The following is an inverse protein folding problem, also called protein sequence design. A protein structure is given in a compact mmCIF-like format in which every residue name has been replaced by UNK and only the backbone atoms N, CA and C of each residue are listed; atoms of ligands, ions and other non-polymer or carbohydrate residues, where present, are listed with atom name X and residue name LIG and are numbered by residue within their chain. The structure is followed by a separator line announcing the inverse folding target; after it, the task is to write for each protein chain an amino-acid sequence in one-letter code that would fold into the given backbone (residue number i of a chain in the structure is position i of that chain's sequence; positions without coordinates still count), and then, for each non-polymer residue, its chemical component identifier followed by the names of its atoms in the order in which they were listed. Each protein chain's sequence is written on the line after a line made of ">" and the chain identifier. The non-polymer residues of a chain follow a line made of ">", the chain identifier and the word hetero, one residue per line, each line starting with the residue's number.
data_IF_137473072174
#
_entry.id   IF_137473072174
#
_cell.length_a   1.000
_cell.length_b   1.000
_cell.length_c   1.000
_cell.angle_alpha   90.00
_cell.angle_beta   90.00
_cell.angle_gamma   90.00
#
_symmetry.space_group_name_H-M   'P 1'
#
loop_
_entity.id
_entity.type
_entity.pdbx_description
1 polymer ?
#
# COMPACT_ATOMS: atom_id res chain seq x y z
N UNK A 1 -24.58 57.19 51.56
CA UNK A 1 -26.09 57.03 51.63
C UNK A 1 -26.61 55.82 51.95
N UNK A 2 -27.67 55.57 52.31
CA UNK A 2 -27.94 54.84 53.56
C UNK A 2 -28.11 53.41 53.19
N UNK A 3 -28.26 52.05 54.07
CA UNK A 3 -28.53 51.53 54.72
C UNK A 3 -30.02 50.87 54.47
N UNK A 4 -30.60 49.74 54.57
CA UNK A 4 -30.67 48.99 55.31
C UNK A 4 -32.40 47.75 54.94
N UNK A 5 -31.92 46.49 55.97
CA UNK A 5 -32.85 45.69 56.03
C UNK A 5 -33.53 44.44 55.33
N UNK A 6 -33.61 42.84 55.76
CA UNK A 6 -33.75 42.03 55.51
C UNK A 6 -35.50 42.13 55.84
N UNK A 7 -36.40 41.11 55.16
CA UNK A 7 -36.95 40.31 55.82
C UNK A 7 -37.41 39.40 55.08
N UNK A 8 -37.85 38.35 56.29
CA UNK A 8 -38.57 37.04 55.80
C UNK A 8 -39.40 36.46 55.52
N UNK A 9 -40.01 35.75 54.28
CA UNK A 9 -41.67 34.94 54.68
C UNK A 9 -41.34 33.84 53.86
N UNK A 10 -41.78 32.35 54.55
CA UNK A 10 -41.73 31.04 54.16
C UNK A 10 -43.46 30.70 53.88
N UNK A 11 -44.03 30.13 53.52
CA UNK A 11 -43.82 29.23 52.26
C UNK A 11 -44.98 28.90 51.52
N UNK A 12 -45.16 28.22 50.39
CA UNK A 12 -46.56 26.88 50.40
C UNK A 12 -46.79 27.20 48.56
N UNK A 13 -46.70 26.19 47.88
CA UNK A 13 -48.04 24.95 47.48
C UNK A 13 -47.83 25.19 46.05
N UNK A 14 -47.49 23.98 45.40
CA UNK A 14 -48.13 23.22 44.29
C UNK A 14 -47.28 23.47 42.96
N UNK A 15 -46.40 22.71 42.35
CA UNK A 15 -46.97 21.22 41.61
C UNK A 15 -47.51 21.29 40.39
N UNK A 16 -46.79 21.21 39.29
CA UNK A 16 -46.62 20.55 38.18
C UNK A 16 -45.82 20.30 37.42
N UNK A 17 -44.50 19.31 37.88
CA UNK A 17 -44.88 17.70 36.65
C UNK A 17 -44.01 18.23 35.07
N UNK A 18 -43.48 17.34 35.00
CA UNK A 18 -42.94 16.43 33.83
C UNK A 18 -41.38 17.03 33.32
N UNK A 19 -40.60 16.01 33.48
CA UNK A 19 -40.15 14.71 33.12
C UNK A 19 -39.26 14.81 31.69
N UNK A 20 -37.95 14.16 32.46
CA UNK A 20 -36.98 14.63 31.48
C UNK A 20 -35.62 13.97 32.37
N UNK A 21 -35.51 12.73 32.29
CA UNK A 21 -34.76 11.61 33.23
C UNK A 21 -33.53 11.49 32.70
N UNK A 22 -32.52 11.79 33.75
CA UNK A 22 -30.79 11.63 33.40
C UNK A 22 -31.20 9.85 33.06
N UNK A 23 -30.45 9.46 32.06
CA UNK A 23 -30.56 8.23 31.66
C UNK A 23 -28.73 8.42 30.40
N UNK A 24 -27.76 8.15 30.12
CA UNK A 24 -27.33 7.30 30.59
C UNK A 24 -25.40 7.48 30.67
N UNK A 25 -25.06 7.03 31.53
CA UNK A 25 -24.15 6.33 31.70
C UNK A 25 -23.67 4.98 31.13
N UNK A 26 -23.02 5.46 30.18
CA UNK A 26 -22.20 3.90 29.18
C UNK A 26 -21.13 4.66 28.87
N UNK A 27 -19.80 4.13 29.53
CA UNK A 27 -18.51 4.28 29.30
C UNK A 27 -18.45 4.34 27.58
N UNK A 28 -18.76 5.40 26.89
CA UNK A 28 -18.39 5.42 25.60
C UNK A 28 -16.78 5.79 25.42
N UNK A 29 -16.06 5.27 26.01
CA UNK A 29 -14.39 5.24 25.28
C UNK A 29 -14.96 5.81 23.71
N UNK A 30 -14.65 6.97 23.87
CA UNK A 30 -14.06 7.88 22.40
C UNK A 30 -13.45 6.44 21.69
N UNK A 31 -13.66 5.54 21.01
CA UNK A 31 -12.85 5.58 19.71
C UNK A 31 -12.98 6.92 19.06
N UNK A 32 -11.69 7.86 19.52
CA UNK A 32 -11.06 8.54 18.52
C UNK A 32 -10.76 8.01 17.25
N UNK A 33 -11.46 8.78 16.06
CA UNK A 33 -10.91 8.16 14.79
C UNK A 33 -9.63 7.73 15.37
N UNK A 34 -8.84 6.89 15.05
CA UNK A 34 -7.57 6.63 14.42
C UNK A 34 -7.04 7.22 13.26
N UNK A 35 -6.39 7.96 13.16
CA UNK A 35 -5.45 8.90 11.77
C UNK A 35 -5.46 7.56 11.26
N UNK A 36 -5.47 7.06 9.58
CA UNK A 36 -5.45 5.81 8.91
C UNK A 36 -3.74 5.51 8.98
N UNK A 37 -3.07 6.51 9.74
CA UNK A 37 -1.28 6.60 10.02
C UNK A 37 -1.54 5.03 11.33
N UNK A 38 -1.79 5.00 12.26
CA UNK A 38 -1.81 4.49 13.52
C UNK A 38 -1.94 2.64 13.15
N UNK A 39 -1.31 2.50 13.00
CA UNK A 39 -1.20 1.02 12.38
C UNK A 39 -1.63 0.10 11.31
N UNK A 40 -1.09 0.67 10.40
CA UNK A 40 -0.63 -0.49 9.26
C UNK A 40 0.29 -0.68 9.53
N UNK A 41 0.77 -2.57 9.31
CA UNK A 41 1.81 -3.07 9.67
C UNK A 41 2.62 -2.70 8.55
N UNK A 42 4.16 -3.02 8.89
CA UNK A 42 5.56 -2.77 7.88
C UNK A 42 5.03 -3.38 6.39
N UNK A 43 4.54 -4.59 6.45
CA UNK A 43 3.49 -5.10 5.42
C UNK A 43 2.05 -5.78 5.57
N UNK A 44 1.27 -5.32 4.52
CA UNK A 44 0.16 -5.70 4.34
C UNK A 44 -1.04 -6.29 3.30
N UNK A 45 -1.65 -6.68 2.88
CA UNK A 45 -1.82 -7.48 2.04
C UNK A 45 -3.84 -7.35 2.22
N UNK A 46 -4.17 -7.05 1.36
CA UNK A 46 -5.49 -6.56 1.73
C UNK A 46 -6.12 -8.16 0.89
N UNK A 47 -7.26 -9.17 1.47
CA UNK A 47 -7.93 -10.21 0.96
C UNK A 47 -8.66 -9.54 -0.43
N UNK A 48 -8.29 -10.73 -1.63
CA UNK A 48 -8.42 -10.14 -3.10
C UNK A 48 -10.03 -10.14 -3.14
N UNK A 49 -10.73 -9.73 -4.08
CA UNK A 49 -11.90 -10.17 -4.85
C UNK A 49 -11.47 -11.58 -5.80
N UNK A 50 -12.03 -12.34 -5.05
CA UNK A 50 -12.61 -13.75 -5.81
C UNK A 50 -13.73 -13.69 -6.89
N UNK A 51 -13.56 -14.48 -7.85
CA UNK A 51 -14.28 -14.54 -9.10
C UNK A 51 -15.85 -15.34 -8.63
N UNK A 52 -17.49 -14.71 -8.69
CA UNK A 52 -18.27 -15.66 -8.11
C UNK A 52 -18.59 -16.91 -8.64
N UNK A 53 -17.98 -17.21 -9.94
CA UNK A 53 -18.21 -18.46 -10.45
C UNK A 53 -17.56 -19.73 -10.28
N UNK A 54 -16.03 -19.36 -9.51
CA UNK A 54 -15.18 -20.49 -8.66
C UNK A 54 -15.81 -21.63 -7.91
N UNK A 55 -15.47 -22.89 -8.61
CA UNK A 55 -15.62 -23.82 -7.55
C UNK A 55 -14.84 -23.79 -6.11
N UNK A 56 -15.44 -24.54 -4.91
CA UNK A 56 -14.63 -24.66 -4.01
C UNK A 56 -12.93 -25.32 -4.11
N UNK A 57 -12.52 -25.82 -5.07
CA UNK A 57 -11.09 -25.98 -5.04
C UNK A 57 -10.46 -25.06 -5.79
N UNK A 58 -10.95 -24.43 -6.98
CA UNK A 58 -10.59 -23.33 -7.97
C UNK A 58 -10.89 -21.93 -6.79
N UNK A 59 -11.46 -21.98 -5.74
CA UNK A 59 -11.01 -20.63 -5.07
C UNK A 59 -10.09 -20.94 -3.98
N UNK A 60 -9.69 -21.96 -3.89
CA UNK A 60 -8.68 -22.44 -2.87
C UNK A 60 -7.07 -22.28 -3.55
N UNK A 61 -7.31 -22.96 -4.93
CA UNK A 61 -6.13 -22.68 -5.14
C UNK A 61 -5.70 -21.03 -5.64
N UNK A 62 -6.95 -20.10 -5.77
CA UNK A 62 -6.93 -19.06 -6.32
C UNK A 62 -6.44 -17.95 -5.02
N UNK A 63 -6.78 -18.63 -3.98
CA UNK A 63 -6.23 -17.92 -2.67
C UNK A 63 -4.62 -17.92 -2.57
N UNK A 64 -3.92 -19.46 -2.68
CA UNK A 64 -3.02 -19.82 -2.70
C UNK A 64 -2.15 -19.05 -3.59
N UNK A 65 -2.69 -18.70 -5.08
CA UNK A 65 -2.28 -18.17 -6.22
C UNK A 65 -1.98 -16.53 -5.64
N UNK A 66 -2.65 -15.92 -4.85
CA UNK A 66 -2.88 -14.87 -4.29
C UNK A 66 -1.86 -14.56 -3.28
N UNK A 67 -1.93 -15.56 -2.23
CA UNK A 67 -0.76 -15.70 -1.37
C UNK A 67 0.52 -15.79 -1.85
N UNK A 68 1.08 -16.10 -2.61
CA UNK A 68 2.17 -16.42 -3.17
C UNK A 68 2.71 -15.31 -3.68
N UNK A 69 1.57 -14.84 -4.57
CA UNK A 69 2.64 -13.60 -6.13
C UNK A 69 2.26 -12.11 -4.82
N UNK A 70 1.10 -11.80 -4.37
CA UNK A 70 1.37 -10.61 -3.38
C UNK A 70 2.62 -10.45 -2.37
N UNK A 71 2.90 -11.52 -2.02
CA UNK A 71 4.04 -12.01 -0.92
C UNK A 71 5.38 -11.34 -1.73
N UNK A 72 5.35 -12.67 -3.10
CA UNK A 72 6.54 -12.02 -4.10
C UNK A 72 6.47 -10.65 -4.17
N UNK A 73 5.10 -9.82 -4.75
CA UNK A 73 5.29 -8.70 -5.29
C UNK A 73 5.97 -7.60 -4.52
N UNK A 74 5.69 -7.81 -3.04
CA UNK A 74 6.05 -7.19 -1.93
C UNK A 74 7.29 -7.41 -1.79
N UNK A 75 8.01 -8.46 -1.88
CA UNK A 75 9.53 -8.76 -1.69
C UNK A 75 10.32 -7.99 -2.53
N UNK A 76 10.09 -7.96 -3.31
CA UNK A 76 10.80 -6.68 -4.75
C UNK A 76 10.17 -5.84 -4.70
N UNK A 77 8.90 -5.08 -4.09
CA UNK A 77 8.69 -4.15 -4.18
C UNK A 77 9.52 -2.70 -3.94
N UNK A 78 10.35 -3.08 -2.76
CA UNK A 78 11.68 -1.85 -2.58
C UNK A 78 12.61 -2.84 -1.72
N UNK A 79 14.03 -2.47 -2.53
CA UNK A 79 15.08 -2.69 -1.58
C UNK A 79 15.95 -2.10 -1.10
N UNK A 80 16.09 -1.98 0.38
CA UNK A 80 17.02 -0.70 0.83
C UNK A 80 18.04 0.19 -0.31
N UNK A 81 18.80 -0.86 -0.97
CA UNK A 81 20.07 -0.83 -1.72
C UNK A 81 19.44 0.17 -3.24
N UNK A 82 18.60 -0.30 -3.44
CA UNK A 82 17.47 0.52 -4.58
C UNK A 82 17.69 1.55 -3.66
N UNK A 83 17.28 2.47 -2.61
CA UNK A 83 16.83 3.88 -2.30
C UNK A 83 17.96 4.59 -1.76
N UNK A 84 18.97 4.15 -2.18
CA UNK A 84 20.63 4.33 -1.44
C UNK A 84 21.04 5.10 -2.92
N UNK A 85 21.33 7.14 -3.09
CA UNK A 85 21.28 7.33 -3.75
C UNK A 85 22.27 7.20 -4.17
N UNK A 86 23.73 6.73 -3.32
CA UNK A 86 25.37 6.20 -3.24
C UNK A 86 25.81 4.99 -4.08
N UNK A 87 24.75 4.18 -3.41
CA UNK A 87 24.70 2.61 -4.60
C UNK A 87 23.47 2.35 -6.07
N UNK A 88 23.89 2.84 -6.64
CA UNK A 88 22.85 2.80 -7.72
C UNK A 88 22.62 0.99 -8.66
N UNK A 89 21.98 0.57 -8.54
CA UNK A 89 21.14 -0.67 -8.58
C UNK A 89 21.70 -1.29 -10.11
N UNK A 90 22.41 -2.41 -9.57
CA UNK A 90 22.97 -3.13 -11.47
C UNK A 90 21.97 -4.09 -11.83
N UNK A 91 22.09 -4.79 -12.90
CA UNK A 91 21.64 -5.65 -13.45
C UNK A 91 21.37 -7.03 -12.95
N UNK A 92 21.96 -7.38 -11.96
CA UNK A 92 21.71 -8.05 -10.90
C UNK A 92 20.67 -8.25 -10.13
N UNK A 93 20.83 -6.85 -9.41
CA UNK A 93 19.85 -6.79 -8.42
C UNK A 93 18.19 -6.09 -8.95
N UNK A 94 18.36 -6.00 -9.95
CA UNK A 94 17.12 -5.95 -10.46
C UNK A 94 16.88 -7.20 -11.53
N UNK A 95 17.53 -8.40 -11.22
CA UNK A 95 16.93 -9.29 -11.65
C UNK A 95 17.17 -10.97 -11.59
N UNK A 96 18.03 -11.03 -10.28
CA UNK A 96 18.31 -12.12 -10.04
C UNK A 96 16.95 -12.77 -8.70
N UNK A 97 16.44 -11.69 -8.16
CA UNK A 97 15.55 -11.80 -7.39
C UNK A 97 13.68 -12.48 -7.76
N UNK A 98 13.98 -11.45 -9.05
CA UNK A 98 12.60 -11.73 -9.91
C UNK A 98 12.43 -12.89 -10.32
N UNK A 99 13.28 -12.97 -11.60
CA UNK A 99 13.31 -14.10 -12.79
C UNK A 99 12.98 -15.48 -11.58
N UNK A 100 13.29 -16.14 -10.67
CA UNK A 100 12.90 -17.12 -9.75
C UNK A 100 11.73 -17.38 -9.75
N UNK A 101 10.09 -15.95 -9.59
CA UNK A 101 8.93 -16.77 -9.91
C UNK A 101 8.39 -15.90 -11.06
N UNK A 102 9.26 -16.38 -12.27
CA UNK A 102 8.85 -16.27 -13.28
C UNK A 102 9.27 -17.38 -14.75
N UNK A 103 8.03 -18.08 -15.19
CA UNK A 103 8.44 -18.84 -16.30
C UNK A 103 9.75 -18.48 -17.22
N UNK A 104 10.41 -19.15 -17.79
CA UNK A 104 11.33 -18.73 -18.80
C UNK A 104 11.33 -17.80 -19.69
N UNK A 105 10.22 -17.68 -19.92
CA UNK A 105 10.15 -17.27 -21.41
C UNK A 105 9.66 -15.56 -20.67
N UNK A 106 9.05 -15.41 -19.30
CA UNK A 106 8.50 -13.89 -19.14
C UNK A 106 10.05 -14.09 -18.14
N UNK A 107 10.87 -14.40 -17.53
CA UNK A 107 12.10 -14.28 -16.94
C UNK A 107 12.83 -13.37 -18.25
N UNK A 108 13.20 -13.91 -19.38
CA UNK A 108 13.85 -13.90 -20.53
C UNK A 108 13.32 -12.49 -21.19
N UNK A 109 12.21 -11.84 -21.03
CA UNK A 109 11.40 -10.74 -21.06
C UNK A 109 11.79 -9.80 -20.22
N UNK A 110 11.73 -9.80 -19.06
CA UNK A 110 12.23 -9.07 -17.85
C UNK A 110 13.83 -8.77 -17.96
N UNK A 111 14.86 -9.89 -18.12
CA UNK A 111 15.97 -9.24 -18.57
C UNK A 111 16.22 -8.17 -19.54
N UNK A 112 15.38 -8.76 -21.19
CA UNK A 112 15.21 -7.39 -21.33
C UNK A 112 14.67 -5.85 -21.31
N UNK A 113 14.09 -6.10 -20.66
CA UNK A 113 13.72 -4.76 -20.15
C UNK A 113 14.39 -4.05 -19.23
N UNK A 114 15.32 -5.00 -18.26
CA UNK A 114 16.55 -4.27 -17.88
C UNK A 114 17.68 -3.99 -18.07
N UNK A 115 18.18 -5.13 -19.36
CA UNK A 115 18.78 -4.20 -20.19
C UNK A 115 18.86 -2.73 -21.03
N UNK A 116 17.63 -2.77 -20.86
CA UNK A 116 17.05 -1.35 -22.18
C UNK A 116 17.24 -0.24 -20.71
N UNK A 117 16.53 -0.18 -19.70
CA UNK A 117 16.47 0.22 -18.82
C UNK A 117 18.01 0.80 -18.48
N UNK A 118 18.90 0.02 -18.35
CA UNK A 118 20.07 0.54 -17.92
C UNK A 118 20.47 1.37 -19.04
N UNK A 119 20.61 1.06 -20.46
CA UNK A 119 20.83 1.50 -21.56
C UNK A 119 20.06 2.87 -21.98
N UNK A 120 19.24 3.09 -21.00
CA UNK A 120 18.79 4.69 -21.24
C UNK A 120 17.64 4.34 -21.60
N UNK A 121 16.80 3.62 -21.66
CA UNK A 121 15.38 3.32 -22.30
C UNK A 121 14.13 3.53 -21.51
N UNK A 122 13.05 5.14 -21.23
CA UNK A 122 12.05 5.22 -20.67
C UNK A 122 11.37 4.18 -20.80
N UNK A 123 10.64 3.91 -21.48
CA UNK A 123 9.77 2.76 -21.62
C UNK A 123 9.84 1.62 -21.16
N UNK A 124 11.31 1.27 -21.29
CA UNK A 124 11.61 -0.16 -20.04
C UNK A 124 11.60 0.34 -18.74
N UNK A 125 12.91 1.15 -18.66
CA UNK A 125 12.63 2.03 -16.71
C UNK A 125 11.02 1.91 -16.39
N UNK A 126 10.43 2.66 -16.99
CA UNK A 126 8.32 2.25 -16.33
C UNK A 126 8.11 0.93 -16.29
N UNK A 127 8.46 -0.08 -16.70
CA UNK A 127 8.14 -1.79 -16.75
C UNK A 127 9.07 -2.45 -15.31
N UNK A 128 10.35 -2.13 -15.48
CA UNK A 128 11.11 -1.78 -14.01
C UNK A 128 10.95 -1.42 -12.89
N UNK A 129 10.03 -0.24 -12.89
CA UNK A 129 9.46 0.25 -12.04
C UNK A 129 8.49 -0.50 -10.99
N UNK A 130 7.63 -1.10 -12.20
CA UNK A 130 6.26 -2.42 -11.81
C UNK A 130 6.67 -2.73 -10.13
N UNK A 131 7.85 -3.65 -10.36
CA UNK A 131 7.93 -4.58 -8.96
C UNK A 131 9.37 -4.02 -8.44
N UNK A 132 9.85 -2.74 -8.75
CA UNK A 132 11.06 -2.49 -7.91
C UNK A 132 11.53 -0.81 -7.90
N UNK A 133 10.93 -0.38 -6.89
CA UNK A 133 11.68 1.18 -6.94
C UNK A 133 12.93 1.08 -7.48
N UNK A 134 13.10 1.80 -8.23
CA UNK A 134 14.61 1.77 -8.64
C UNK A 134 15.69 2.88 -8.76
N UNK A 135 14.34 4.32 -9.06
CA UNK A 135 15.56 5.54 -9.14
C UNK A 135 14.59 6.76 -8.35
N UNK A 136 15.30 7.59 -8.06
CA UNK A 136 14.47 8.92 -7.67
C UNK A 136 14.99 9.96 -8.58
N UNK A 137 13.72 10.97 -8.56
CA UNK A 137 13.76 11.54 -9.85
C UNK A 137 15.11 12.75 -10.21
N UNK A 138 15.42 13.09 -10.90
CA UNK A 138 16.80 13.41 -11.54
C UNK A 138 17.04 14.83 -10.90
N UNK A 139 16.32 15.50 -10.15
CA UNK A 139 15.95 16.90 -9.35
C UNK A 139 16.60 17.18 -7.96
N UNK A 140 16.68 15.33 -7.52
CA UNK A 140 16.16 15.16 -5.84
C UNK A 140 17.87 15.47 -5.53
N UNK A 141 18.12 16.26 -4.45
CA UNK A 141 19.26 16.67 -3.99
C UNK A 141 20.20 15.51 -2.78
N UNK A 142 20.83 14.76 -3.63
CA UNK A 142 21.67 13.73 -2.72
C UNK A 142 21.84 14.28 -1.12
N UNK A 143 23.00 15.07 -1.40
CA UNK A 143 23.96 15.70 -0.35
C UNK A 143 23.59 16.00 1.15
N UNK A 144 21.90 15.88 1.05
CA UNK A 144 21.31 16.31 2.68
C UNK A 144 20.54 15.03 2.82
N UNK A 145 20.37 13.94 2.68
CA UNK A 145 19.47 12.72 2.59
C UNK A 145 20.46 11.46 3.33
N UNK A 146 19.39 10.73 4.60
CA UNK A 146 19.57 9.78 4.62
C UNK A 146 18.48 8.69 4.64
N UNK A 147 18.67 7.63 3.63
CA UNK A 147 17.55 6.58 3.48
C UNK A 147 16.49 6.69 4.83
N UNK A 148 14.70 6.31 4.52
CA UNK A 148 13.97 6.05 5.50
C UNK A 148 12.97 5.12 4.94
N UNK A 149 13.20 4.39 5.15
CA UNK A 149 11.64 3.24 4.48
C UNK A 149 10.54 3.26 5.69
N UNK A 150 9.88 2.93 4.53
CA UNK A 150 8.40 2.76 5.64
C UNK A 150 7.61 1.98 4.86
N UNK A 151 7.37 0.87 4.71
CA UNK A 151 6.54 -0.17 4.35
C UNK A 151 6.41 -0.20 2.82
N UNK A 152 5.82 -1.72 2.16
CA UNK A 152 4.99 -1.66 1.37
C UNK A 152 3.55 -2.31 1.29
N UNK A 153 2.69 -2.03 0.87
CA UNK A 153 1.23 -3.18 0.94
C UNK A 153 0.78 -3.19 0.05
N UNK A 154 -0.20 -4.27 -0.36
CA UNK A 154 -0.99 -4.61 -1.28
C UNK A 154 -2.68 -4.19 -1.17
N UNK A 155 -2.98 -3.50 -1.90
CA UNK A 155 -4.67 -2.69 -2.08
C UNK A 155 -5.11 -3.11 -3.30
N UNK A 156 -6.42 -3.13 -3.27
CA UNK A 156 -7.31 -3.61 -4.65
C UNK A 156 -7.07 -4.86 -5.77
N UNK A 157 -7.09 -6.07 -4.56
CA UNK A 157 -6.97 -7.21 -5.81
C UNK A 157 -7.97 -7.87 -6.13
N UNK A 158 -7.73 -8.56 -7.39
CA UNK A 158 -8.83 -9.33 -8.23
C UNK A 158 -8.15 -10.62 -8.68
N UNK A 159 -8.73 -11.52 -8.71
CA UNK A 159 -8.21 -13.10 -8.86
C UNK A 159 -9.66 -13.41 -10.25
N UNK A 160 -8.87 -13.68 -11.21
CA UNK A 160 -9.81 -14.37 -12.43
C UNK A 160 -9.40 -15.47 -12.67
N UNK A 161 -9.90 -16.86 -12.78
CA UNK A 161 -9.83 -17.78 -13.81
C UNK A 161 -9.64 -17.15 -15.05
N UNK A 162 -8.34 -17.79 -16.17
CA UNK A 162 -7.92 -17.52 -16.84
C UNK A 162 -8.28 -18.89 -17.88
N UNK A 163 -8.15 -18.35 -19.31
CA UNK A 163 -8.49 -19.40 -20.45
C UNK A 163 -6.99 -20.37 -20.23
N UNK A 164 -7.74 -21.43 -19.70
CA UNK A 164 -6.81 -22.41 -19.83
C UNK A 164 -5.96 -22.99 -18.69
N UNK A 165 -5.03 -23.74 -17.90
CA UNK A 165 -4.72 -23.58 -16.52
C UNK A 165 -4.21 -22.31 -15.76
N UNK A 166 -4.36 -21.90 -14.58
CA UNK A 166 -3.87 -20.74 -14.12
C UNK A 166 -5.07 -19.55 -13.66
N UNK A 167 -4.47 -18.21 -13.23
CA UNK A 167 -5.27 -16.98 -12.80
C UNK A 167 -4.90 -15.82 -13.45
N UNK A 168 -5.75 -14.59 -14.04
CA UNK A 168 -4.87 -13.56 -13.75
C UNK A 168 -5.75 -13.21 -12.75
N UNK A 169 -3.85 -12.04 -12.35
CA UNK A 169 -4.10 -11.27 -10.98
C UNK A 169 -4.18 -10.03 -11.06
N UNK A 170 -4.69 -9.07 -10.75
CA UNK A 170 -4.94 -7.53 -10.88
C UNK A 170 -4.16 -7.18 -9.54
N UNK A 171 -3.41 -6.27 -8.81
CA UNK A 171 -3.35 -6.09 -7.21
C UNK A 171 -2.85 -4.50 -7.85
N UNK A 172 -2.64 -3.30 -6.94
CA UNK A 172 -2.39 -2.18 -6.35
C UNK A 172 -1.05 -2.27 -5.46
N UNK A 173 0.18 -2.30 -5.83
CA UNK A 173 1.22 -2.62 -5.79
C UNK A 173 1.28 -0.99 -4.99
N UNK A 174 1.56 -0.44 -3.33
CA UNK A 174 1.61 0.23 -2.55
C UNK A 174 2.88 0.21 -2.00
N UNK A 175 4.36 1.38 -2.38
CA UNK A 175 5.55 1.67 -1.96
C UNK A 175 5.42 2.53 -1.42
N UNK A 176 5.54 2.85 0.32
CA UNK A 176 5.76 4.57 0.49
C UNK A 176 7.58 4.37 0.92
N UNK A 177 8.35 5.38 -0.13
CA UNK A 177 9.66 5.21 0.11
C UNK A 177 9.81 7.05 0.61
N UNK A 178 10.45 7.59 1.72
CA UNK A 178 11.37 8.24 2.15
C UNK A 178 12.60 8.25 2.58
N UNK A 179 12.62 9.87 2.20
CA UNK A 179 13.93 10.50 3.07
C UNK A 179 14.04 11.69 4.01
N UNK A 180 14.94 11.02 4.74
CA UNK A 180 15.22 12.44 5.46
C UNK A 180 16.24 13.65 5.01
N UNK A 181 15.89 14.69 4.50
CA UNK A 181 16.23 15.82 4.32
C UNK A 181 16.01 16.97 5.29
N UNK A 182 17.46 17.16 5.96
CA UNK A 182 17.77 18.34 7.01
C UNK A 182 16.89 18.18 8.35
N UNK A 183 16.59 16.87 8.55
CA UNK A 183 16.07 16.07 9.86
C UNK A 183 14.72 16.68 9.64
N UNK A 184 14.10 16.49 8.72
CA UNK A 184 12.70 16.60 8.11
C UNK A 184 12.40 15.26 7.13
N UNK A 185 11.55 14.13 7.65
CA UNK A 185 11.09 13.10 6.11
C UNK A 185 10.56 13.57 5.62
N UNK A 186 10.56 13.72 4.27
CA UNK A 186 10.06 13.91 3.25
C UNK A 186 9.32 12.15 2.40
N UNK A 187 8.32 12.28 2.43
CA UNK A 187 7.83 10.52 2.72
C UNK A 187 6.63 10.86 1.20
N UNK A 188 6.67 9.72 0.01
CA UNK A 188 6.29 9.29 -0.60
C UNK A 188 5.34 8.16 -1.39
N UNK A 189 3.70 7.76 -1.00
CA UNK A 189 3.62 6.64 -1.55
C UNK A 189 3.27 6.80 -3.10
N UNK A 190 3.66 5.65 -3.71
CA UNK A 190 4.18 5.46 -4.85
C UNK A 190 3.21 3.93 -5.12
N UNK A 191 2.06 4.45 -6.10
CA UNK A 191 0.91 3.10 -6.32
C UNK A 191 1.10 2.92 -7.86
N UNK A 192 1.17 1.44 -7.76
CA UNK A 192 1.90 0.80 -9.04
C UNK A 192 0.75 -0.08 -8.74
N UNK A 193 -0.31 -0.52 -9.82
CA UNK A 193 -0.97 -1.48 -10.47
C UNK A 193 -0.32 -2.48 -11.30
N UNK A 194 -0.81 -3.57 -11.02
CA UNK A 194 0.19 -4.70 -11.79
C UNK A 194 -1.21 -5.73 -11.81
N UNK A 195 -0.58 -5.98 -13.59
CA UNK A 195 -1.60 -7.26 -14.01
C UNK A 195 -0.67 -8.42 -13.96
N UNK A 196 -1.30 -9.44 -13.61
CA UNK A 196 -0.08 -11.10 -13.93
C UNK A 196 -0.73 -11.82 -14.52
N UNK A 197 -0.61 -12.31 -15.40
CA UNK A 197 -0.89 -13.53 -15.58
C UNK A 197 0.05 -14.80 -14.94
N UNK A 198 -0.36 -15.81 -14.05
CA UNK A 198 0.04 -16.84 -13.40
C UNK A 198 -0.64 -18.20 -13.42
N UNK A 199 0.56 -19.31 -13.43
CA UNK A 199 0.50 -20.37 -14.04
C UNK A 199 1.14 -22.03 -12.81
N UNK A 200 0.55 -22.64 -12.86
CA UNK A 200 1.26 -23.37 -11.67
C UNK A 200 2.18 -24.31 -12.21
N UNK A 201 2.93 -24.18 -11.02
CA UNK A 201 4.57 -25.40 -11.30
C UNK A 201 4.36 -25.66 -10.00
N UNK A 202 4.12 -26.98 -10.16
CA UNK A 202 4.53 -27.99 -8.93
C UNK A 202 3.82 -27.38 -7.31
N UNK A 203 4.16 -26.79 -6.63
CA UNK A 203 3.98 -26.19 -5.51
C UNK A 203 3.83 -24.83 -5.62
N UNK A 204 4.34 -24.13 -6.54
CA UNK A 204 4.35 -22.51 -6.71
C UNK A 204 3.16 -22.27 -7.87
N UNK A 205 3.27 -20.84 -7.62
CA UNK A 205 2.60 -20.07 -8.85
C UNK A 205 3.55 -19.47 -9.57
N UNK A 206 4.00 -19.68 -10.84
CA UNK A 206 4.93 -18.51 -11.83
C UNK A 206 4.14 -17.38 -12.64
N UNK A 207 4.99 -16.15 -12.65
CA UNK A 207 4.30 -15.60 -13.66
C UNK A 207 4.87 -15.74 -14.94
N UNK A 208 3.34 -16.35 -15.75
CA UNK A 208 3.56 -16.76 -16.99
C UNK A 208 3.53 -15.57 -17.88
N UNK A 209 2.84 -14.12 -17.42
CA UNK A 209 2.61 -13.00 -18.61
C UNK A 209 2.68 -11.81 -17.59
N UNK A 210 3.27 -10.78 -17.83
CA UNK A 210 3.36 -9.28 -17.28
C UNK A 210 3.05 -8.02 -18.28
N UNK A 211 1.76 -7.51 -17.98
CA UNK A 211 1.64 -6.35 -19.18
C UNK A 211 1.95 -5.33 -19.33
N UNK A 212 3.07 -4.97 -17.96
CA UNK A 212 3.95 -4.08 -18.38
C UNK A 212 3.65 -2.93 -18.05
N UNK A 213 2.22 -2.26 -18.28
CA UNK A 213 1.70 -0.91 -17.81
C UNK A 213 1.77 -0.57 -16.53
N UNK A 214 2.77 0.39 -16.06
CA UNK A 214 2.90 1.28 -14.89
C UNK A 214 1.16 2.31 -15.25
N UNK A 215 0.23 2.38 -14.41
CA UNK A 215 -0.54 3.00 -14.29
C UNK A 215 -0.01 3.69 -12.57
N UNK A 216 0.78 4.72 -12.67
CA UNK A 216 0.70 5.87 -11.44
C UNK A 216 -0.43 6.72 -11.10
N UNK A 217 -1.32 6.04 -10.15
CA UNK A 217 -2.27 6.95 -9.54
C UNK A 217 -1.74 7.52 -8.59
N UNK A 218 -1.86 8.89 -8.21
CA UNK A 218 -1.54 10.11 -7.80
C UNK A 218 -2.17 9.83 -6.38
N UNK A 219 -0.89 9.44 -5.32
CA UNK A 219 -1.76 9.60 -4.04
C UNK A 219 -3.09 10.48 -3.90
N UNK A 220 -4.11 9.55 -2.88
CA UNK A 220 -4.78 10.97 -2.47
C UNK A 220 -4.28 11.72 -1.75
N UNK A 221 -3.81 12.87 -2.29
CA UNK A 221 -3.10 14.10 -1.32
C UNK A 221 -3.60 13.92 0.12
N UNK A 222 -2.34 13.28 0.84
CA UNK A 222 -2.66 13.83 2.16
C UNK A 222 -2.43 15.48 1.81
N UNK A 223 -3.49 16.57 1.96
CA UNK A 223 -3.06 17.93 2.50
C UNK A 223 -2.61 17.95 3.68
N UNK A 224 -1.42 17.79 3.75
CA UNK A 224 -1.15 18.65 5.08
C UNK A 224 -1.03 19.99 4.57
N UNK A 225 -2.29 20.71 4.97
CA UNK A 225 -2.19 22.36 4.87
C UNK A 225 -1.03 22.95 5.51
N UNK A 226 -0.61 23.67 4.25
CA UNK A 226 0.26 24.94 4.68
C UNK A 226 1.49 24.85 5.19
N UNK A 227 2.77 24.81 4.97
CA UNK A 227 3.84 26.02 5.08
C UNK A 227 4.52 26.99 3.89
#
# INVERSE_FOLDING_TARGET
>A
MPIHTRRRSTPLRRRALLSGALVAGVGLSACSPQAPTEVMPERFVDPPYLAEDMDAQEQAEAEEAWEQISGWALDNATSEGALDPERPTTAADLTEPVVRQMTPRSAKAWERHVEADLAGDLDARDTVNLLHFHEWPKNFNRRRMEPVHHGSWVTDGEVYPAEGEGFDISMTVVTRAGLTWDKQLVSQDVNRRVNLRVVPEGDRWLVANYDGKLRITPSAKDVSPNV
#
